data_IF_514804826640
#
_entry.id   IF_514804826640
#
_cell.length_a   1.000
_cell.length_b   1.000
_cell.length_c   1.000
_cell.angle_alpha   90.00
_cell.angle_beta   90.00
_cell.angle_gamma   90.00
#
_symmetry.space_group_name_H-M   'P 1'
#
loop_
_entity.id
_entity.type
_entity.pdbx_description
1 polymer ?
#
# COMPACT_ATOMS: atom_id res chain seq x y z
N UNK A 1 -27.93 15.44 3.97
CA UNK A 1 -28.27 15.00 3.11
C UNK A 1 -27.78 15.77 1.88
N UNK A 2 -27.58 15.36 0.73
CA UNK A 2 -26.66 16.09 -0.26
C UNK A 2 -27.85 17.93 -0.81
N UNK A 3 -29.02 17.15 -1.14
CA UNK A 3 -29.96 18.49 -0.80
C UNK A 3 -29.68 19.68 -0.21
N UNK A 4 -29.18 19.32 1.37
CA UNK A 4 -29.45 19.77 2.47
C UNK A 4 -28.05 20.79 2.14
N UNK A 5 -27.26 20.40 1.79
CA UNK A 5 -25.80 20.82 1.65
C UNK A 5 -25.88 21.70 0.19
N UNK A 6 -26.35 21.50 -0.59
CA UNK A 6 -26.56 22.57 -1.54
C UNK A 6 -27.41 23.66 -1.12
N UNK A 7 -28.62 23.43 -0.61
CA UNK A 7 -29.50 24.66 -0.46
C UNK A 7 -29.03 25.71 0.31
N UNK A 8 -27.91 24.97 1.49
CA UNK A 8 -27.33 25.44 2.42
C UNK A 8 -26.03 26.43 1.90
N UNK A 9 -25.66 26.32 0.72
CA UNK A 9 -24.55 26.81 -0.08
C UNK A 9 -24.93 28.50 -0.43
N UNK A 10 -26.70 28.19 -0.74
CA UNK A 10 -26.88 29.89 -1.66
C UNK A 10 -27.87 30.96 -0.17
N UNK A 11 -27.97 30.02 0.80
CA UNK A 11 -28.49 30.89 1.95
C UNK A 11 -27.55 31.38 2.67
N UNK A 12 -28.13 32.95 3.20
CA UNK A 12 -27.62 34.06 4.38
C UNK A 12 -27.80 33.42 5.52
N UNK A 13 -26.85 33.75 6.59
CA UNK A 13 -27.22 33.82 7.65
C UNK A 13 -28.77 34.45 8.13
N UNK A 14 -29.61 33.78 9.25
CA UNK A 14 -30.66 33.98 9.59
C UNK A 14 -31.75 34.04 8.12
N UNK A 15 -31.65 33.12 7.02
CA UNK A 15 -32.72 32.90 6.35
C UNK A 15 -33.47 31.72 6.41
N UNK A 16 -34.53 31.52 6.05
CA UNK A 16 -35.51 31.09 6.14
C UNK A 16 -36.16 30.50 4.44
N UNK A 17 -35.51 28.62 4.25
CA UNK A 17 -36.02 29.07 3.05
C UNK A 17 -37.07 27.56 2.59
N UNK A 18 -37.47 27.71 1.95
CA UNK A 18 -38.82 26.09 1.77
C UNK A 18 -38.46 25.61 0.03
N UNK A 19 -38.29 24.11 0.51
CA UNK A 19 -37.80 23.86 -0.73
C UNK A 19 -38.68 22.67 -0.74
N UNK A 20 -39.29 22.74 -2.02
CA UNK A 20 -39.57 21.23 -2.21
C UNK A 20 -39.44 20.49 -3.34
N UNK A 21 -39.00 19.18 -2.92
CA UNK A 21 -38.51 18.52 -3.68
C UNK A 21 -39.63 17.57 -4.61
N UNK A 22 -39.59 17.81 -6.05
CA UNK A 22 -40.21 16.73 -6.64
C UNK A 22 -39.96 15.39 -6.57
N UNK A 23 -40.20 14.31 -7.55
CA UNK A 23 -40.24 12.97 -7.85
C UNK A 23 -38.75 12.91 -8.59
N UNK A 24 -38.27 13.75 -9.11
CA UNK A 24 -36.92 13.91 -10.03
C UNK A 24 -35.96 13.76 -9.16
N UNK A 25 -36.16 14.17 -7.86
CA UNK A 25 -34.33 13.82 -6.83
C UNK A 25 -34.70 12.66 -6.55
N UNK A 26 -33.79 12.07 -6.99
CA UNK A 26 -33.30 10.21 -6.42
C UNK A 26 -32.67 10.41 -4.82
N UNK A 27 -33.16 10.23 -3.65
CA UNK A 27 -32.98 9.83 -2.67
C UNK A 27 -31.85 8.72 -2.77
N UNK A 28 -30.73 8.14 -1.74
CA UNK A 28 -30.16 7.59 -1.82
C UNK A 28 -30.93 6.77 -0.58
N UNK A 29 -30.87 4.67 -0.69
CA UNK A 29 -31.46 3.93 0.29
C UNK A 29 -31.39 4.61 1.99
N UNK A 30 -30.08 5.20 1.98
CA UNK A 30 -30.02 5.44 3.45
C UNK A 30 -30.68 6.53 3.73
N UNK A 31 -31.00 7.99 2.63
CA UNK A 31 -31.77 8.82 3.07
C UNK A 31 -33.33 8.41 3.27
N UNK A 32 -34.03 8.00 2.43
CA UNK A 32 -35.30 7.06 2.19
C UNK A 32 -35.40 5.98 3.45
N UNK A 33 -34.44 5.68 4.36
CA UNK A 33 -34.23 4.69 5.27
C UNK A 33 -34.40 5.91 6.75
N UNK A 34 -33.67 6.76 6.23
CA UNK A 34 -33.51 8.24 7.39
C UNK A 34 -35.40 8.96 7.41
N UNK A 35 -35.54 9.47 6.07
CA UNK A 35 -36.86 10.10 6.04
C UNK A 35 -38.21 9.18 6.28
N UNK A 36 -37.78 7.82 6.46
CA UNK A 36 -39.15 6.51 6.41
C UNK A 36 -39.72 7.07 5.58
N UNK A 37 -39.43 6.72 3.91
CA UNK A 37 -40.39 7.04 2.73
C UNK A 37 -40.66 6.00 2.49
N UNK A 38 -42.04 5.33 2.16
CA UNK A 38 -42.48 4.46 1.30
C UNK A 38 -41.95 4.63 0.09
N UNK A 39 -42.12 3.38 -0.65
CA UNK A 39 -41.67 3.82 -1.68
C UNK A 39 -42.91 4.01 -2.58
N UNK A 40 -43.98 3.56 -1.91
CA UNK A 40 -45.82 3.91 -2.73
C UNK A 40 -46.05 5.54 -2.92
N UNK A 41 -45.16 6.48 -1.61
CA UNK A 41 -46.12 7.28 -1.84
C UNK A 41 -45.26 8.54 -1.86
N UNK A 42 -45.10 8.96 -3.62
CA UNK A 42 -43.86 10.29 -3.86
C UNK A 42 -44.94 11.81 -4.07
N UNK A 43 -45.54 11.96 -2.83
CA UNK A 43 -46.48 13.53 -2.61
C UNK A 43 -45.36 14.68 -2.13
N UNK A 44 -44.81 15.08 -2.82
CA UNK A 44 -43.62 16.19 -2.36
C UNK A 44 -43.19 16.46 -0.82
N UNK A 45 -42.12 16.26 -0.46
CA UNK A 45 -41.64 16.64 0.22
C UNK A 45 -40.93 18.00 0.83
N UNK A 46 -41.61 18.78 1.68
CA UNK A 46 -41.41 20.12 1.88
C UNK A 46 -40.41 20.27 2.97
N UNK A 47 -39.56 21.03 3.10
CA UNK A 47 -38.31 21.24 3.73
C UNK A 47 -37.97 22.69 4.11
N UNK A 48 -38.50 22.72 5.76
CA UNK A 48 -38.39 24.25 6.17
C UNK A 48 -37.09 24.68 6.43
N UNK A 49 -36.12 24.92 6.30
CA UNK A 49 -34.99 25.25 6.45
C UNK A 49 -34.52 26.44 7.12
N UNK A 50 -33.82 26.21 8.32
CA UNK A 50 -33.34 28.07 8.91
C UNK A 50 -32.00 27.61 9.12
N UNK A 51 -31.66 28.56 8.53
CA UNK A 51 -29.86 28.65 9.05
C UNK A 51 -29.53 29.39 10.18
N UNK A 52 -29.55 29.24 11.03
CA UNK A 52 -29.19 30.12 11.98
C UNK A 52 -27.71 30.53 12.40
N UNK A 53 -26.67 30.00 12.11
CA UNK A 53 -25.61 30.53 11.85
C UNK A 53 -24.85 29.90 11.32
N UNK A 54 -23.94 30.25 10.36
CA UNK A 54 -22.83 29.98 8.91
C UNK A 54 -21.60 31.02 9.13
N UNK A 55 -20.51 29.54 9.59
CA UNK A 55 -19.24 30.52 9.58
C UNK A 55 -18.67 29.91 8.32
N UNK A 56 -18.49 30.53 7.44
CA UNK A 56 -17.70 30.33 6.09
C UNK A 56 -16.41 29.67 6.76
N UNK A 57 -15.61 28.76 6.24
CA UNK A 57 -14.88 28.37 6.04
C UNK A 57 -13.80 29.49 5.14
N UNK A 58 -12.38 30.02 5.67
CA UNK A 58 -12.09 30.78 5.10
C UNK A 58 -11.17 29.85 3.76
N UNK A 59 -10.56 30.28 2.95
CA UNK A 59 -10.13 29.68 1.51
C UNK A 59 -8.33 29.40 2.01
N UNK A 60 -8.05 28.15 1.98
CA UNK A 60 -6.55 27.85 2.37
C UNK A 60 -5.22 29.18 2.57
N UNK A 61 -5.64 29.73 1.57
CA UNK A 61 -4.63 30.56 1.58
C UNK A 61 -4.80 31.50 2.63
N UNK A 62 -6.14 32.42 3.00
CA UNK A 62 -6.54 33.24 3.76
C UNK A 62 -6.28 32.87 5.34
N UNK A 63 -6.25 31.47 5.92
CA UNK A 63 -5.70 31.20 7.35
C UNK A 63 -4.28 31.01 7.48
N UNK A 64 -4.31 31.21 8.61
CA UNK A 64 -3.16 30.83 9.38
C UNK A 64 -2.32 29.90 9.38
N UNK A 65 -1.12 29.41 9.63
CA UNK A 65 -0.10 28.05 9.38
C UNK A 65 -1.22 27.27 10.70
N UNK A 66 -0.87 27.93 11.86
CA UNK A 66 -1.81 27.67 12.82
C UNK A 66 -3.12 27.04 13.20
N UNK A 67 -4.39 28.22 12.29
CA UNK A 67 -5.46 27.56 11.97
C UNK A 67 -5.88 26.62 10.80
N UNK A 68 -4.58 26.52 9.91
CA UNK A 68 -4.77 25.42 9.10
C UNK A 68 -4.87 23.78 9.94
N UNK A 69 -3.82 24.06 11.12
CA UNK A 69 -3.98 22.44 11.55
C UNK A 69 -4.82 22.10 12.86
N UNK A 70 -5.33 23.36 12.86
CA UNK A 70 -6.64 23.33 13.67
C UNK A 70 -7.79 22.41 13.02
N UNK A 71 -8.26 23.17 11.89
CA UNK A 71 -9.35 22.42 10.98
C UNK A 71 -8.59 21.65 10.70
N UNK A 72 -7.62 21.46 10.61
CA UNK A 72 -7.35 20.05 9.79
C UNK A 72 -7.54 19.08 10.57
N UNK A 73 -7.67 19.11 11.99
CA UNK A 73 -7.39 17.85 13.16
C UNK A 73 -8.63 17.95 13.46
N UNK A 74 -9.72 19.14 13.60
CA UNK A 74 -11.47 19.02 13.74
C UNK A 74 -11.59 18.57 12.26
N UNK A 75 -11.21 18.55 11.47
CA UNK A 75 -11.36 17.58 10.44
C UNK A 75 -11.06 15.73 10.25
N UNK A 76 -10.28 15.54 10.69
CA UNK A 76 -10.10 14.67 10.97
C UNK A 76 -10.79 13.77 12.17
N UNK A 77 -11.29 14.56 13.21
CA UNK A 77 -11.87 14.16 14.27
C UNK A 77 -13.50 13.92 13.77
N UNK A 78 -13.89 14.88 13.01
CA UNK A 78 -15.17 14.65 12.25
C UNK A 78 -15.34 13.39 11.28
N UNK A 79 -14.08 13.43 10.65
CA UNK A 79 -14.24 12.19 9.66
C UNK A 79 -14.47 10.73 10.59
N UNK A 80 -13.35 10.46 11.57
CA UNK A 80 -13.49 9.67 12.91
C UNK A 80 -14.97 9.50 13.46
N UNK A 81 -15.62 10.52 13.40
CA UNK A 81 -17.46 10.45 14.00
C UNK A 81 -18.15 9.95 12.82
N UNK A 82 -18.05 9.84 11.54
CA UNK A 82 -18.56 9.53 10.86
C UNK A 82 -18.11 8.43 10.25
N UNK A 83 -17.04 7.68 10.08
CA UNK A 83 -16.69 6.26 9.99
C UNK A 83 -17.07 5.50 11.21
N UNK A 84 -17.38 5.96 12.27
CA UNK A 84 -18.42 5.23 13.47
C UNK A 84 -19.35 4.89 13.34
N UNK A 85 -20.04 6.12 12.81
CA UNK A 85 -21.52 6.11 11.98
C UNK A 85 -21.67 5.06 10.89
N UNK A 86 -20.56 4.63 10.37
CA UNK A 86 -20.59 3.98 8.57
C UNK A 86 -20.69 4.77 7.42
N UNK A 87 -20.73 6.06 7.36
CA UNK A 87 -20.63 7.16 6.55
C UNK A 87 -19.74 7.32 5.79
N UNK A 88 -19.03 6.46 5.48
CA UNK A 88 -17.70 6.52 4.69
C UNK A 88 -17.48 7.55 3.76
N UNK A 89 -18.50 7.79 2.67
CA UNK A 89 -18.73 9.09 1.54
C UNK A 89 -17.85 10.44 2.25
N UNK A 90 -19.09 10.82 3.14
CA UNK A 90 -18.75 11.88 3.95
C UNK A 90 -17.77 12.04 4.76
N UNK A 91 -17.18 10.85 5.12
CA UNK A 91 -16.18 10.44 5.88
C UNK A 91 -14.66 10.91 5.48
N UNK A 92 -15.14 10.36 4.15
CA UNK A 92 -13.65 10.23 2.98
C UNK A 92 -13.70 12.11 2.46
N UNK A 93 -14.84 12.69 2.38
CA UNK A 93 -14.70 14.24 1.87
C UNK A 93 -14.13 15.28 2.99
N UNK A 94 -14.30 14.86 4.38
CA UNK A 94 -13.63 15.64 5.94
C UNK A 94 -12.05 15.33 5.63
N UNK A 95 -11.98 13.78 5.10
CA UNK A 95 -10.76 13.58 5.24
C UNK A 95 -9.02 14.60 4.30
N UNK A 96 -10.32 14.43 3.06
CA UNK A 96 -9.62 14.85 1.79
C UNK A 96 -9.98 16.81 1.82
N UNK A 97 -10.82 17.08 2.77
CA UNK A 97 -10.75 18.64 3.26
C UNK A 97 -9.51 19.07 3.77
N UNK A 98 -9.08 18.03 4.63
CA UNK A 98 -8.29 18.09 5.73
C UNK A 98 -6.48 17.63 4.99
N UNK A 99 -6.65 17.07 3.98
CA UNK A 99 -5.64 16.80 3.15
C UNK A 99 -5.22 17.90 2.36
N UNK A 100 -6.10 18.51 1.55
CA UNK A 100 -6.17 20.09 0.74
C UNK A 100 -5.26 20.75 1.57
N UNK A 101 -5.99 21.33 3.17
CA UNK A 101 -5.78 22.37 3.22
C UNK A 101 -3.80 22.02 4.49
N UNK A 102 -3.97 20.98 4.62
CA UNK A 102 -2.66 20.54 5.22
C UNK A 102 -1.38 20.29 3.58
N UNK A 103 -1.62 20.22 2.65
CA UNK A 103 -1.13 20.28 1.58
C UNK A 103 -0.51 22.01 1.31
N UNK A 104 -1.07 22.85 1.78
CA UNK A 104 -1.35 24.13 1.50
C UNK A 104 -0.02 24.59 2.52
N UNK A 105 0.05 23.82 3.38
CA UNK A 105 0.56 24.27 4.55
C UNK A 105 2.56 24.42 4.13
N UNK A 106 3.27 24.95 4.78
CA UNK A 106 4.52 25.32 3.89
C UNK A 106 5.07 24.27 5.22
N UNK A 107 4.78 23.79 6.39
CA UNK A 107 5.30 23.18 7.64
C UNK A 107 5.21 21.71 6.87
N UNK A 108 4.53 21.44 6.37
CA UNK A 108 4.36 20.11 5.18
C UNK A 108 4.73 20.00 3.98
N UNK A 109 5.17 21.23 3.41
CA UNK A 109 6.12 21.04 2.05
C UNK A 109 7.62 20.98 2.42
N UNK A 110 7.96 22.21 3.41
CA UNK A 110 9.52 22.06 3.35
C UNK A 110 10.35 21.00 3.86
N UNK A 111 11.09 20.41 3.51
CA UNK A 111 12.14 19.19 3.88
C UNK A 111 12.90 19.85 4.92
N UNK A 112 13.72 20.68 4.61
CA UNK A 112 14.36 21.52 5.75
C UNK A 112 14.09 22.19 6.99
N UNK A 113 12.56 22.21 7.50
CA UNK A 113 12.40 22.63 8.11
C UNK A 113 12.63 21.97 9.36
N UNK A 114 13.03 20.45 9.38
CA UNK A 114 13.06 19.70 10.57
C UNK A 114 14.41 19.88 11.44
N UNK A 115 14.49 21.47 11.77
CA UNK A 115 15.77 21.90 12.02
C UNK A 115 15.42 23.32 12.60
N UNK A 116 14.21 23.68 12.14
CA UNK A 116 13.77 24.68 13.09
C UNK A 116 12.94 24.49 14.31
N UNK A 117 13.61 24.18 15.38
CA UNK A 117 13.22 24.36 16.92
C UNK A 117 11.69 24.73 17.14
N UNK A 118 10.57 23.74 16.89
CA UNK A 118 9.28 24.21 17.91
C UNK A 118 9.58 24.28 19.02
N UNK A 119 9.67 25.61 19.90
CA UNK A 119 9.93 25.30 20.99
C UNK A 119 8.99 24.83 21.76
N UNK A 120 9.10 24.29 22.95
CA UNK A 120 8.57 23.20 23.82
C UNK A 120 7.20 23.53 24.19
N UNK A 121 6.60 22.52 23.63
CA UNK A 121 5.08 22.41 24.07
C UNK A 121 4.82 21.35 23.51
N UNK A 122 3.97 20.79 24.49
CA UNK A 122 3.07 19.21 24.65
C UNK A 122 3.94 18.29 23.65
N UNK A 123 4.07 17.21 24.29
CA UNK A 123 4.41 15.83 23.80
C UNK A 123 3.15 14.80 23.56
N UNK A 124 2.39 15.57 23.07
CA UNK A 124 0.75 14.89 23.04
C UNK A 124 -0.13 15.41 21.54
N UNK A 125 0.53 16.49 20.92
CA UNK A 125 -0.27 16.78 19.18
C UNK A 125 0.47 16.18 18.33
N UNK A 126 0.21 15.75 17.28
CA UNK A 126 0.58 15.03 15.87
C UNK A 126 1.12 16.61 15.15
N UNK A 127 2.49 16.15 14.64
CA UNK A 127 3.14 17.13 14.28
C UNK A 127 2.23 17.39 12.69
N UNK A 128 2.17 18.74 12.01
CA UNK A 128 1.78 18.66 11.01
C UNK A 128 2.08 17.33 9.66
N UNK A 129 2.68 16.54 9.38
CA UNK A 129 3.49 15.67 8.61
C UNK A 129 2.73 14.82 8.79
N UNK A 130 2.69 14.16 10.58
CA UNK A 130 1.89 12.98 11.01
C UNK A 130 0.18 13.22 11.14
N UNK A 131 0.18 14.47 10.89
CA UNK A 131 -0.72 14.42 10.66
C UNK A 131 -1.67 14.12 9.15
N UNK A 132 -1.40 15.08 8.30
CA UNK A 132 -1.08 14.83 7.04
C UNK A 132 -1.27 13.00 7.30
N UNK A 133 -0.05 12.05 7.27
CA UNK A 133 0.12 10.53 7.19
C UNK A 133 -1.08 10.18 7.62
N UNK A 134 -1.69 10.62 8.98
CA UNK A 134 -2.89 10.11 9.81
C UNK A 134 -4.30 10.48 8.58
N UNK A 135 -4.23 11.64 7.94
CA UNK A 135 -5.45 12.26 7.11
C UNK A 135 -5.74 10.88 5.81
N UNK A 136 -4.26 10.76 5.10
CA UNK A 136 -4.17 9.94 4.12
C UNK A 136 -4.60 8.90 4.28
N UNK A 137 -4.16 8.08 5.35
CA UNK A 137 -4.27 6.80 5.86
C UNK A 137 -5.74 6.34 5.93
N UNK A 138 -6.44 7.47 6.58
CA UNK A 138 -7.99 7.27 7.07
C UNK A 138 -9.02 7.60 5.94
N UNK A 139 -8.66 7.94 4.68
CA UNK A 139 -8.65 8.50 3.50
C UNK A 139 -8.61 7.07 2.81
N UNK A 140 -7.79 6.73 2.95
CA UNK A 140 -7.30 5.09 2.20
C UNK A 140 -8.32 3.98 2.93
N UNK A 141 -8.39 4.10 4.19
CA UNK A 141 -9.42 3.44 4.75
C UNK A 141 -10.35 3.13 4.37
N UNK A 142 -11.13 4.57 4.20
CA UNK A 142 -12.54 4.94 3.53
C UNK A 142 -12.97 4.62 2.13
N UNK A 143 -11.52 4.18 1.11
CA UNK A 143 -12.00 3.87 0.18
C UNK A 143 -11.36 2.78 -0.06
N UNK A 144 -10.57 1.91 0.45
CA UNK A 144 -10.80 -0.08 0.59
C UNK A 144 -12.18 0.15 1.26
N UNK A 145 -12.99 0.13 2.22
CA UNK A 145 -13.84 0.18 2.49
C UNK A 145 -14.92 0.16 1.34
N UNK A 146 -15.12 1.36 0.78
CA UNK A 146 -15.99 1.23 -0.19
C UNK A 146 -15.64 0.38 -1.78
N UNK A 147 -14.63 0.36 -2.05
CA UNK A 147 -13.98 -0.96 -2.72
C UNK A 147 -14.34 -2.40 -2.28
N UNK A 148 -14.66 -2.87 -1.06
CA UNK A 148 -15.09 -4.07 -0.62
C UNK A 148 -16.90 -4.11 -0.49
N UNK A 149 -17.25 -2.92 -0.82
CA UNK A 149 -18.85 -2.78 -0.44
C UNK A 149 -19.40 -2.42 -2.18
N UNK A 150 -18.70 -2.25 -2.86
CA UNK A 150 -19.43 -1.67 -4.18
C UNK A 150 -19.49 -2.95 -5.17
N UNK A 151 -21.07 -3.27 -4.61
CA UNK A 151 -21.39 -4.91 -5.55
C UNK A 151 -22.60 -3.91 -6.70
N UNK A 152 -22.60 -3.83 -7.74
CA UNK A 152 -23.31 -3.31 -9.07
C UNK A 152 -23.60 -2.10 -9.62
N UNK A 153 -23.16 -1.10 -9.05
CA UNK A 153 -24.27 -0.06 -9.68
C UNK A 153 -23.28 1.47 -9.92
N UNK A 154 -22.14 1.47 -9.76
CA UNK A 154 -20.72 2.42 -9.44
C UNK A 154 -20.79 2.94 -11.15
N UNK A 155 -20.31 4.46 -11.52
CA UNK A 155 -19.81 4.64 -12.53
C UNK A 155 -18.09 4.74 -12.33
N UNK A 156 -17.43 3.80 -11.45
CA UNK A 156 -16.32 3.66 -10.80
C UNK A 156 -16.03 2.48 -10.78
N UNK A 157 -14.90 1.66 -11.09
CA UNK A 157 -14.83 -0.10 -11.03
C UNK A 157 -13.87 0.10 -9.80
N UNK A 158 -14.22 -1.03 -8.93
CA UNK A 158 -13.43 -1.81 -7.57
C UNK A 158 -12.49 -1.49 -7.69
N UNK A 159 -11.76 -1.84 -8.89
CA UNK A 159 -10.27 -1.57 -9.02
C UNK A 159 -9.79 -0.08 -9.18
N UNK A 160 -10.53 1.52 -9.23
CA UNK A 160 -10.66 2.46 -9.13
C UNK A 160 -10.57 2.86 -7.80
N UNK A 161 -11.17 1.69 -6.84
CA UNK A 161 -10.95 2.21 -5.57
C UNK A 161 -9.66 1.76 -4.68
N UNK A 162 -9.45 0.72 -5.38
CA UNK A 162 -8.74 -0.33 -4.86
C UNK A 162 -6.63 0.41 -4.95
N UNK A 163 -6.89 1.42 -6.00
CA UNK A 163 -5.85 2.13 -6.71
C UNK A 163 -5.51 2.97 -6.69
N UNK A 164 -6.87 3.89 -6.12
CA UNK A 164 -6.67 5.00 -5.43
C UNK A 164 -6.59 4.77 -3.59
N UNK A 165 -6.81 4.12 -3.32
CA UNK A 165 -6.80 3.42 -1.75
C UNK A 165 -4.58 3.10 -1.54
N UNK A 166 -4.20 2.34 -3.10
CA UNK A 166 -3.02 2.24 -2.73
C UNK A 166 -1.96 3.83 -2.79
N UNK A 167 -2.47 4.82 -3.53
CA UNK A 167 -1.85 5.69 -4.03
C UNK A 167 -2.01 6.54 -2.64
N UNK A 168 -2.82 6.59 -1.90
CA UNK A 168 -3.04 7.39 -0.78
C UNK A 168 -1.89 6.89 0.39
N UNK A 169 -2.11 5.31 0.21
CA UNK A 169 -1.32 4.48 1.63
C UNK A 169 0.27 4.89 0.79
N UNK A 170 0.79 4.83 -0.24
CA UNK A 170 2.18 5.15 -0.45
C UNK A 170 2.43 6.62 -0.26
N UNK A 171 1.51 7.53 -0.20
CA UNK A 171 2.11 9.29 -0.02
C UNK A 171 2.10 8.90 1.69
N UNK A 172 1.19 8.30 2.44
CA UNK A 172 1.05 8.17 4.00
C UNK A 172 2.93 7.29 4.37
N UNK A 173 2.88 6.93 3.60
CA UNK A 173 4.53 6.03 4.35
C UNK A 173 5.89 6.85 3.72
N UNK A 174 5.59 7.62 2.31
CA UNK A 174 6.65 8.98 2.14
C UNK A 174 6.81 9.75 3.12
N UNK A 175 5.56 10.03 3.66
CA UNK A 175 5.80 11.11 4.76
C UNK A 175 6.16 10.60 5.91
N UNK A 176 5.96 9.62 6.36
CA UNK A 176 6.08 8.82 7.83
C UNK A 176 6.42 7.35 7.99
N UNK A 177 7.33 6.50 7.21
CA UNK A 177 7.86 5.46 7.15
C UNK A 177 7.37 4.50 7.99
N UNK A 178 7.25 4.86 9.56
CA UNK A 178 7.44 4.28 10.91
C UNK A 178 5.69 3.71 11.00
N UNK A 179 4.58 4.80 9.59
CA UNK A 179 3.43 4.53 10.49
C UNK A 179 2.75 3.31 9.71
N UNK A 180 2.49 2.51 10.95
CA UNK A 180 2.38 1.28 10.68
C UNK A 180 0.84 0.73 9.78
N UNK A 181 -0.47 1.47 9.96
CA UNK A 181 -1.07 1.63 9.95
C UNK A 181 -1.77 1.52 8.23
N UNK A 182 -0.30 2.52 7.76
CA UNK A 182 -0.34 2.56 6.04
C UNK A 182 0.32 1.73 5.69
N UNK A 183 1.37 0.98 6.03
CA UNK A 183 1.86 -0.08 5.62
C UNK A 183 0.70 -1.45 5.46
N UNK A 184 -0.32 -1.70 6.62
CA UNK A 184 -0.99 -2.66 6.77
C UNK A 184 -2.04 -2.64 5.78
N UNK A 185 -2.67 -1.44 5.75
CA UNK A 185 -3.67 -0.80 5.04
C UNK A 185 -3.58 -1.50 3.48
N UNK A 186 -2.02 -0.97 3.07
CA UNK A 186 -1.24 -1.31 1.60
C UNK A 186 -1.19 -2.66 1.40
N UNK A 187 -0.73 -3.36 2.03
CA UNK A 187 -0.75 -4.80 1.61
C UNK A 187 -1.62 -5.75 1.75
N UNK A 188 -2.61 -5.27 2.13
CA UNK A 188 -4.28 -5.58 2.07
C UNK A 188 -5.09 -5.43 1.22
N UNK A 189 -4.87 -4.36 0.47
CA UNK A 189 -5.50 -3.40 -0.54
C UNK A 189 -4.14 -4.18 -1.70
N UNK A 190 -3.33 -4.71 -1.63
CA UNK A 190 -2.38 -5.21 -2.88
C UNK A 190 -3.00 -7.11 -2.64
N UNK A 191 -3.54 -7.24 -1.70
CA UNK A 191 -3.49 -8.81 -1.85
C UNK A 191 -5.31 -8.97 -2.28
N UNK A 192 -6.25 -7.79 -1.84
CA UNK A 192 -7.57 -8.21 -2.71
C UNK A 192 -7.46 -7.45 -4.52
N UNK A 193 -6.28 -7.55 -4.47
CA UNK A 193 -5.79 -6.97 -6.56
C UNK A 193 -5.57 -8.39 -6.51
N UNK A 194 -5.22 -9.14 -5.40
CA UNK A 194 -4.28 -10.14 -6.41
C UNK A 194 -3.10 -10.36 -6.58
N UNK A 195 -2.18 -8.81 -6.24
CA UNK A 195 -0.80 -8.86 -6.37
C UNK A 195 0.14 -9.43 -5.34
N UNK A 196 -0.11 -10.90 -4.62
CA UNK A 196 0.23 -11.11 -3.70
C UNK A 196 2.05 -11.15 -3.22
N UNK A 197 2.78 -11.03 -4.22
CA UNK A 197 4.24 -10.42 -4.18
C UNK A 197 4.08 -8.87 -3.10
N UNK A 198 3.61 -8.01 -3.64
CA UNK A 198 3.77 -6.43 -3.72
C UNK A 198 2.92 -6.66 -1.81
N UNK A 199 1.56 -7.88 -1.94
CA UNK A 199 1.04 -7.24 -0.22
C UNK A 199 2.05 -8.38 0.78
N UNK A 200 3.14 -9.14 -0.13
CA UNK A 200 3.95 -10.02 0.90
C UNK A 200 5.07 -8.98 1.52
N UNK A 201 5.58 -8.65 0.80
CA UNK A 201 6.58 -6.83 1.05
C UNK A 201 6.26 -6.23 1.46
N UNK A 202 5.45 -5.37 1.45
CA UNK A 202 4.51 -4.36 2.04
C UNK A 202 4.34 -4.84 3.91
N UNK A 203 3.57 -6.13 3.88
CA UNK A 203 3.45 -6.70 5.28
C UNK A 203 4.83 -7.00 6.18
N UNK A 204 5.59 -7.44 5.34
CA UNK A 204 7.02 -7.78 6.31
C UNK A 204 7.51 -6.55 6.33
N UNK A 205 7.05 -5.64 5.96
CA UNK A 205 7.80 -3.76 6.08
C UNK A 205 7.17 -3.57 7.39
N UNK A 206 5.49 -3.64 7.80
CA UNK A 206 4.75 -3.83 8.24
C UNK A 206 5.24 -4.51 10.17
N UNK A 207 6.26 -5.69 9.73
CA UNK A 207 6.58 -6.11 10.82
C UNK A 207 8.03 -5.76 11.27
N UNK A 208 8.72 -5.66 10.16
CA UNK A 208 10.31 -4.80 10.73
C UNK A 208 9.70 -3.16 11.96
N UNK A 209 9.12 -2.66 10.96
CA UNK A 209 8.25 -1.52 11.77
C UNK A 209 8.20 -1.72 13.10
N UNK A 210 7.74 -2.80 13.80
CA UNK A 210 7.20 -3.10 15.01
C UNK A 210 8.11 -3.74 15.91
N UNK A 211 9.17 -4.18 15.25
CA UNK A 211 10.22 -4.55 16.01
C UNK A 211 11.01 -4.15 16.49
N UNK A 212 11.76 -3.32 15.66
CA UNK A 212 12.20 -1.85 15.75
C UNK A 212 12.03 -1.13 16.59
N UNK A 213 11.45 -1.62 18.27
CA UNK A 213 11.84 -0.74 19.11
C UNK A 213 12.53 -0.36 19.80
N UNK A 214 14.08 -0.48 19.97
CA UNK A 214 15.27 -0.19 20.02
C UNK A 214 15.68 1.76 19.36
N UNK A 215 14.89 1.77 17.72
CA UNK A 215 14.96 3.14 17.44
C UNK A 215 14.28 4.05 18.73
N UNK A 216 14.83 4.25 20.03
CA UNK A 216 14.68 5.01 20.85
C UNK A 216 14.45 6.53 20.61
N UNK A 217 14.43 6.79 19.19
CA UNK A 217 14.03 8.35 18.53
C UNK A 217 12.89 8.81 17.87
N UNK A 218 12.34 7.54 17.03
CA UNK A 218 10.82 8.09 16.46
C UNK A 218 9.93 7.95 17.22
N UNK A 219 9.97 9.36 17.40
CA UNK A 219 8.26 9.94 18.49
C UNK A 219 7.52 9.85 18.05
N UNK A 220 7.19 9.38 17.38
CA UNK A 220 5.62 8.92 16.50
C UNK A 220 4.87 8.85 17.76
N UNK A 221 3.83 9.66 17.89
CA UNK A 221 2.19 9.37 18.72
C UNK A 221 1.83 7.84 18.66
N UNK A 222 2.01 7.69 19.94
CA UNK A 222 1.95 6.28 21.13
C UNK A 222 0.69 5.38 20.08
N UNK A 223 0.62 4.73 19.30
CA UNK A 223 -0.12 3.86 18.64
C UNK A 223 -0.65 3.02 19.93
N UNK A 224 -1.73 2.94 20.24
CA UNK A 224 -2.33 2.17 21.70
C UNK A 224 -1.83 1.00 21.67
N UNK A 225 -1.02 0.37 22.54
CA UNK A 225 -0.07 -1.11 21.91
C UNK A 225 -1.19 -2.04 21.93
N UNK A 226 -2.22 -1.93 21.99
CA UNK A 226 -3.69 -2.99 21.75
C UNK A 226 -3.72 -3.39 20.21
N UNK A 227 -3.63 -2.06 19.74
CA UNK A 227 -3.58 -1.71 18.21
C UNK A 227 -2.49 -2.11 17.30
N UNK A 228 -1.31 -1.98 17.71
CA UNK A 228 -0.40 -2.32 17.59
C UNK A 228 -0.12 -4.01 17.71
N UNK A 229 -0.63 -4.43 18.69
CA UNK A 229 -0.28 -6.28 18.72
C UNK A 229 -1.58 -6.79 18.56
N UNK A 230 -2.73 -6.27 17.74
CA UNK A 230 -3.33 -6.45 16.46
C UNK A 230 -3.54 -6.29 15.59
N UNK A 231 -2.49 -5.33 14.89
CA UNK A 231 -2.22 -5.66 13.76
C UNK A 231 -0.79 -6.64 13.37
N UNK A 232 -0.23 -6.57 14.13
CA UNK A 232 0.80 -7.30 14.59
C UNK A 232 1.10 -8.83 13.83
N UNK A 233 -0.39 -9.22 14.96
CA UNK A 233 -1.06 -10.65 14.98
C UNK A 233 -1.47 -10.82 13.58
N UNK A 234 -2.35 -9.65 13.29
CA UNK A 234 -3.22 -10.22 12.08
C UNK A 234 -2.06 -10.28 10.72
N UNK A 235 -0.79 -9.11 10.13
CA UNK A 235 -0.48 -9.76 9.71
C UNK A 235 0.10 -10.60 9.40
N UNK A 236 0.57 -11.35 10.38
CA UNK A 236 1.03 -12.73 10.97
C UNK A 236 0.14 -13.60 9.60
N UNK A 237 -1.10 -13.59 10.45
CA UNK A 237 -1.84 -14.65 9.69
C UNK A 237 -2.26 -14.57 8.03
N UNK A 238 -2.33 -13.06 7.99
CA UNK A 238 -2.73 -13.14 6.40
C UNK A 238 -1.03 -12.92 5.69
N UNK A 239 0.03 -13.29 6.21
CA UNK A 239 1.45 -13.13 5.14
C UNK A 239 1.68 -14.87 4.99
N UNK A 240 1.52 -15.46 6.46
CA UNK A 240 1.01 -17.22 6.10
C UNK A 240 0.07 -17.24 5.08
N UNK A 241 -1.21 -16.85 4.99
CA UNK A 241 -2.08 -16.73 3.99
C UNK A 241 -1.79 -16.35 2.43
N UNK A 242 -0.82 -15.26 2.35
CA UNK A 242 -0.98 -14.95 1.28
C UNK A 242 0.20 -15.60 0.65
N UNK A 243 0.57 -16.10 1.27
CA UNK A 243 2.29 -17.07 0.80
C UNK A 243 1.76 -18.43 0.39
N UNK A 244 0.72 -19.02 0.92
CA UNK A 244 0.39 -20.19 0.46
C UNK A 244 -0.86 -19.71 -0.90
N UNK A 245 -1.82 -18.57 -1.46
CA UNK A 245 -1.98 -18.26 -2.68
C UNK A 245 -0.75 -18.12 -3.66
N UNK A 246 0.08 -17.70 -3.27
CA UNK A 246 1.12 -16.99 -4.19
C UNK A 246 1.89 -18.64 -4.50
N UNK A 247 1.90 -19.57 -3.90
CA UNK A 247 2.58 -20.66 -4.22
C UNK A 247 1.59 -21.80 -4.88
N UNK A 248 0.06 -21.47 -4.68
CA UNK A 248 -0.72 -22.07 -5.38
C UNK A 248 -0.90 -21.29 -6.90
N UNK A 249 -0.73 -19.90 -6.99
CA UNK A 249 -0.75 -19.25 -8.06
C UNK A 249 0.49 -19.77 -9.38
N UNK A 250 1.79 -19.91 -8.54
CA UNK A 250 2.78 -20.50 -8.98
C UNK A 250 2.73 -21.89 -9.94
N UNK A 251 1.85 -22.96 -8.57
CA UNK A 251 1.49 -24.18 -9.05
C UNK A 251 0.94 -24.33 -10.19
N UNK A 252 -0.11 -23.29 -10.75
CA UNK A 252 -1.30 -23.56 -11.24
C UNK A 252 -0.61 -22.77 -12.40
N UNK A 253 0.34 -21.92 -12.54
CA UNK A 253 1.27 -21.50 -14.06
C UNK A 253 1.88 -22.47 -14.32
N UNK A 254 2.60 -23.44 -13.33
CA UNK A 254 3.09 -24.27 -13.91
C UNK A 254 2.74 -25.81 -14.54
N UNK A 255 1.39 -25.73 -13.88
CA UNK A 255 0.71 -27.01 -14.80
C UNK A 255 0.01 -26.43 -15.79
N UNK A 256 -0.24 -24.74 -16.07
CA UNK A 256 -0.94 -25.26 -17.65
C UNK A 256 0.11 -24.61 -18.28
N UNK A 257 1.60 -24.24 -18.34
CA UNK A 257 2.72 -24.63 -18.60
C UNK A 257 2.95 -25.71 -19.53
N UNK A 258 3.09 -26.85 -18.11
CA UNK A 258 3.48 -28.22 -18.10
C UNK A 258 2.08 -29.04 -19.10
N UNK A 259 1.28 -28.44 -18.66
CA UNK A 259 0.15 -28.95 -20.09
C UNK A 259 0.57 -28.61 -21.65
N UNK A 260 0.65 -27.28 -21.50
CA UNK A 260 0.76 -26.93 -23.22
C UNK A 260 1.77 -27.54 -23.54
N UNK A 261 3.38 -26.90 -23.21
CA UNK A 261 4.67 -28.32 -23.86
C UNK A 261 3.74 -29.69 -24.08
N UNK A 262 3.10 -30.20 -23.03
CA UNK A 262 2.90 -31.70 -23.39
C UNK A 262 1.97 -31.89 -24.53
N UNK A 263 1.29 -30.92 -24.78
CA UNK A 263 0.44 -30.75 -26.18
C UNK A 263 1.28 -30.85 -26.78
N UNK A 264 1.87 -29.64 -26.99
CA UNK A 264 2.84 -29.15 -28.26
C UNK A 264 3.60 -30.49 -28.83
N UNK A 265 4.61 -31.21 -27.70
CA UNK A 265 5.23 -32.04 -28.04
C UNK A 265 4.70 -33.73 -28.37
N UNK A 266 3.02 -33.80 -27.78
CA UNK A 266 2.41 -34.67 -28.21
C UNK A 266 2.01 -35.21 -29.37
N UNK A 267 2.11 -33.38 -30.04
CA UNK A 267 1.81 -33.84 -31.83
C UNK A 267 2.92 -34.13 -32.23
N UNK A 268 4.00 -34.30 -31.85
CA UNK A 268 5.29 -34.21 -32.95
C UNK A 268 5.73 -35.66 -33.59
N UNK A 269 4.55 -36.77 -33.10
CA UNK A 269 4.91 -38.27 -32.95
C UNK A 269 4.60 -39.10 -31.53
N UNK A 270 4.29 -40.42 -31.44
CA UNK A 270 4.74 -40.88 -30.59
C UNK A 270 6.12 -40.98 -30.30
N UNK A 271 6.54 -41.03 -29.22
CA UNK A 271 8.34 -41.37 -29.09
C UNK A 271 7.99 -42.68 -28.46
N UNK A 272 8.04 -43.30 -29.95
CA UNK A 272 8.46 -45.13 -29.76
C UNK A 272 9.43 -44.93 -28.63
N UNK A 273 8.90 -45.65 -27.52
CA UNK A 273 10.06 -46.51 -26.92
C UNK A 273 10.44 -47.55 -27.54
N UNK A 274 11.53 -46.86 -28.19
CA UNK A 274 11.89 -48.41 -28.40
C UNK A 274 13.34 -49.03 -27.48
N UNK A 275 12.64 -49.93 -27.07
CA UNK A 275 13.34 -50.57 -25.89
C UNK A 275 14.81 -50.61 -26.68
N UNK A 276 15.57 -49.98 -26.44
CA UNK A 276 17.38 -50.10 -26.20
C UNK A 276 17.29 -49.13 -26.69
N UNK A 277 17.90 -48.38 -25.24
CA UNK A 277 19.29 -47.70 -25.18
C UNK A 277 19.80 -46.34 -26.23
N UNK A 278 19.05 -45.46 -25.69
CA UNK A 278 19.65 -43.71 -26.13
C UNK A 278 19.02 -42.60 -24.95
N UNK A 279 19.04 -42.38 -23.25
CA UNK A 279 18.92 -41.73 -22.42
C UNK A 279 20.69 -41.11 -22.36
N UNK A 280 21.48 -42.07 -22.82
CA UNK A 280 22.61 -41.34 -22.60
C UNK A 280 23.41 -40.50 -23.69
N UNK A 281 22.44 -40.48 -25.11
CA UNK A 281 23.88 -39.52 -26.02
C UNK A 281 22.52 -38.35 -26.74
N UNK A 282 22.18 -37.57 -25.20
CA UNK A 282 22.24 -36.28 -24.88
C UNK A 282 23.34 -35.42 -23.73
N UNK A 283 24.56 -35.64 -24.77
CA UNK A 283 25.75 -35.14 -23.80
C UNK A 283 25.45 -34.01 -23.32
N UNK A 284 25.63 -33.55 -22.13
CA UNK A 284 25.44 -32.40 -21.53
C UNK A 284 26.08 -31.51 -22.49
N UNK A 285 27.27 -31.81 -22.83
CA UNK A 285 27.72 -30.59 -23.92
C UNK A 285 27.48 -30.04 -24.94
N UNK A 286 25.64 -30.49 -24.90
CA UNK A 286 25.64 -29.77 -26.46
C UNK A 286 24.57 -28.61 -25.70
N UNK A 287 25.20 -27.71 -25.22
CA UNK A 287 24.70 -25.79 -25.02
C UNK A 287 25.21 -25.74 -26.03
N UNK A 288 23.86 -25.00 -27.13
CA UNK A 288 23.88 -24.22 -28.18
C UNK A 288 24.69 -22.98 -27.70
N UNK A 289 25.27 -22.52 -28.41
CA UNK A 289 26.09 -21.20 -28.16
C UNK A 289 25.37 -20.05 -28.52
N UNK A 290 24.41 -19.90 -29.22
CA UNK A 290 23.45 -19.32 -30.02
C UNK A 290 23.10 -17.94 -29.11
N UNK A 291 23.11 -18.58 -27.61
CA UNK A 291 22.50 -17.71 -26.73
C UNK A 291 23.40 -16.52 -26.23
N UNK A 292 25.03 -17.25 -26.23
CA UNK A 292 26.24 -16.28 -26.26
C UNK A 292 26.86 -15.25 -27.42
N UNK A 293 26.03 -15.77 -28.89
CA UNK A 293 26.85 -15.43 -29.91
C UNK A 293 27.20 -13.89 -30.18
N UNK A 294 26.31 -12.99 -29.24
CA UNK A 294 26.32 -11.58 -28.61
C UNK A 294 27.73 -11.39 -27.83
N UNK A 295 27.98 -12.18 -27.04
CA UNK A 295 28.63 -11.59 -25.60
C UNK A 295 30.09 -11.89 -25.81
N UNK A 296 30.96 -10.70 -25.09
CA UNK A 296 32.50 -10.79 -25.67
C UNK A 296 33.10 -12.24 -24.95
N UNK A 297 33.75 -12.62 -25.13
CA UNK A 297 34.79 -14.37 -24.67
C UNK A 297 35.15 -13.34 -23.85
N UNK A 298 35.34 -14.50 -22.55
CA UNK A 298 35.80 -13.90 -21.16
C UNK A 298 37.10 -13.69 -21.09
N UNK A 299 38.11 -13.85 -22.11
CA UNK A 299 39.59 -13.77 -22.41
C UNK A 299 39.43 -11.90 -23.12
N UNK A 300 38.89 -12.17 -24.27
CA UNK A 300 38.40 -10.31 -24.45
C UNK A 300 37.91 -9.15 -23.13
N UNK A 301 36.93 -10.05 -22.05
CA UNK A 301 37.09 -8.90 -21.18
C UNK A 301 38.31 -8.70 -20.60
N UNK A 302 38.87 -9.82 -19.97
CA UNK A 302 39.96 -9.79 -18.94
C UNK A 302 41.25 -9.08 -19.95
N UNK A 303 41.06 -8.89 -21.21
CA UNK A 303 42.34 -8.42 -21.57
C UNK A 303 41.91 -6.75 -22.09
N UNK A 304 40.68 -6.59 -21.54
CA UNK A 304 39.98 -5.13 -21.74
C UNK A 304 40.07 -4.68 -20.69
N UNK A 305 40.31 -5.14 -19.42
CA UNK A 305 40.38 -4.96 -17.59
C UNK A 305 41.79 -4.96 -17.55
N UNK A 306 42.78 -5.73 -18.55
CA UNK A 306 44.39 -5.84 -18.16
C UNK A 306 44.58 -6.70 -17.39
N UNK A 307 43.88 -7.86 -17.33
CA UNK A 307 44.01 -8.90 -16.21
C UNK A 307 44.35 -9.65 -17.34
N UNK A 308 45.32 -10.86 -16.86
CA UNK A 308 45.76 -12.44 -17.26
C UNK A 308 45.10 -13.37 -16.33
N UNK A 309 44.49 -14.35 -18.00
CA UNK A 309 43.56 -15.65 -17.20
C UNK A 309 44.94 -17.14 -16.38
N UNK A 310 43.88 -16.97 -15.07
CA UNK A 310 45.07 -17.56 -14.43
C UNK A 310 45.63 -19.09 -14.90
N UNK A 311 46.28 -19.07 -15.10
CA UNK A 311 47.26 -20.79 -15.80
C UNK A 311 46.57 -21.96 -14.75
N UNK A 312 46.11 -22.65 -15.38
CA UNK A 312 45.40 -24.17 -15.10
C UNK A 312 47.12 -24.87 -14.47
N UNK A 313 47.00 -24.80 -13.21
CA UNK A 313 47.73 -25.98 -12.74
C UNK A 313 47.26 -27.01 -12.29
N UNK A 314 48.07 -28.08 -13.28
CA UNK A 314 47.22 -29.33 -13.55
C UNK A 314 47.44 -30.24 -12.21
N UNK A 315 47.14 -30.41 -11.28
CA UNK A 315 47.62 -31.23 -10.01
C UNK A 315 47.46 -32.19 -10.05
N UNK A 316 47.91 -33.34 -10.44
CA UNK A 316 48.02 -34.71 -10.67
C UNK A 316 48.18 -35.09 -8.82
N UNK A 317 47.17 -35.24 -8.03
CA UNK A 317 47.02 -35.79 -6.98
C UNK A 317 45.92 -36.73 -7.30
N UNK A 318 45.89 -38.14 -7.06
CA UNK A 318 45.32 -39.41 -6.67
C UNK A 318 44.81 -39.06 -5.44
N UNK A 319 43.72 -38.45 -5.11
CA UNK A 319 42.66 -38.75 -3.92
C UNK A 319 41.08 -38.97 -4.01
N UNK A 320 40.41 -39.69 -3.43
CA UNK A 320 39.09 -39.50 -3.83
C UNK A 320 38.61 -38.56 -2.49
N UNK A 321 38.32 -37.66 -2.61
CA UNK A 321 37.89 -36.25 -2.20
C UNK A 321 36.57 -35.80 -2.58
N UNK A 322 35.63 -36.27 -1.50
CA UNK A 322 34.06 -36.32 -2.04
C UNK A 322 34.46 -33.95 -2.08
N UNK A 323 33.40 -33.66 -2.84
CA UNK A 323 33.63 -32.09 -3.41
C UNK A 323 32.85 -31.45 -1.93
N UNK A 324 33.07 -30.49 -1.46
CA UNK A 324 32.87 -29.49 -0.46
C UNK A 324 32.45 -28.02 -1.34
N UNK A 325 30.82 -28.06 -1.20
CA UNK A 325 30.69 -26.63 -1.86
C UNK A 325 31.64 -25.58 -1.01
N UNK A 326 31.99 -24.65 -2.14
CA UNK A 326 32.61 -23.04 -1.63
C UNK A 326 31.75 -22.57 -1.04
N UNK A 327 32.46 -21.80 0.02
CA UNK A 327 31.25 -21.25 0.73
C UNK A 327 32.03 -19.51 0.40
N UNK A 328 30.84 -18.81 0.17
CA UNK A 328 31.10 -17.13 -0.26
C UNK A 328 31.76 -16.63 0.88
N UNK A 329 32.93 -16.23 0.70
CA UNK A 329 33.68 -15.50 1.30
C UNK A 329 33.28 -13.81 1.49
N UNK A 330 32.53 -13.39 1.72
CA UNK A 330 31.80 -12.00 1.98
C UNK A 330 31.78 -11.96 3.71
N UNK A 331 32.72 -11.36 3.98
CA UNK A 331 32.54 -10.38 5.36
C UNK A 331 34.39 -10.50 5.69
N UNK A 332 34.46 -9.04 5.62
CA UNK A 332 35.18 -8.88 6.24
C UNK A 332 34.96 -7.78 7.76
N UNK A 333 35.86 -8.42 8.62
CA UNK A 333 35.61 -7.96 9.78
C UNK A 333 36.63 -8.23 11.02
N UNK A 334 37.23 -6.77 10.62
CA UNK A 334 38.38 -6.44 11.65
C UNK A 334 38.04 -6.97 13.33
N UNK A 335 38.57 -7.88 13.83
CA UNK A 335 39.25 -7.90 15.20
C UNK A 335 40.57 -7.80 15.63
N UNK A 336 41.08 -6.87 16.49
CA UNK A 336 41.79 -6.96 17.47
C UNK A 336 41.59 -8.22 18.67
N UNK A 337 42.72 -8.55 18.95
CA UNK A 337 42.92 -8.75 20.33
C UNK A 337 44.39 -9.78 20.13
N UNK A 338 45.66 -9.16 20.89
CA UNK A 338 46.09 -9.19 21.93
C UNK A 338 46.50 -10.37 22.72
N UNK A 339 47.97 -10.82 22.98
CA UNK A 339 48.88 -11.48 23.83
C UNK A 339 48.34 -13.22 23.67
N UNK A 340 49.45 -13.73 23.72
CA UNK A 340 50.64 -14.32 24.35
C UNK A 340 51.66 -15.02 23.75
N UNK A 341 53.31 -14.35 24.12
CA UNK A 341 54.29 -15.19 24.15
C UNK A 341 55.48 -14.23 24.33
#
# INVERSE_FOLDING_TARGET
>A
MKVVDDIVQDMGCGEQCEVTLTSDYEFTDSERSFLKISDECFHKILFNIYLEDIQKLAEFWQMSESEKFIIADVMKCRGNKLLKAGLLIRAFHCYKKAIRILEGSISVTNHDCTNLAIPDSESSKPTPRQLLAICLSNAAHCLFQSGTTCDTNLKKSQFDYLSACIKCCKRAVSLEPNYMKAWFRMAKTHALLGNYEEAITAGEKCLSRSTNENISESKWINVDERTKTYITNKIKTLLSEWRVSLTNEEETERSIIRKRTIKKYSSFGDWCCDELDEIEKLPISIWSNDLAENMMSLHEELEAFGEKMPEIKACRTKSKGRLKTIQDEDTDEESFEQNIE
#
